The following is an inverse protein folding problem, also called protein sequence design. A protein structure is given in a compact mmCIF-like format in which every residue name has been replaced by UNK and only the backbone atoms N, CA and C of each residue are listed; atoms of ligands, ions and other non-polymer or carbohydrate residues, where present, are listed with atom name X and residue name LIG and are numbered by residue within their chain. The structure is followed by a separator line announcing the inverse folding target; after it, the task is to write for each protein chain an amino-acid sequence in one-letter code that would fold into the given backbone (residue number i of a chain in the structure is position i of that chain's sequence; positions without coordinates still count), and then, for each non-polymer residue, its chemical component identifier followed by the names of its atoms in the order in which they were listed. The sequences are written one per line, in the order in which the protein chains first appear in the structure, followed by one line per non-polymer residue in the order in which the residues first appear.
data_IF_568588581344
#
_entry.id   IF_568588581344
#
_cell.length_a   1.000
_cell.length_b   1.000
_cell.length_c   1.000
_cell.angle_alpha   90.00
_cell.angle_beta   90.00
_cell.angle_gamma   90.00
#
_symmetry.space_group_name_H-M   'P 1'
#
loop_
_entity.id
_entity.type
_entity.pdbx_description
1 polymer ?
#
# COMPACT_ATOMS: atom_id res chain seq x y z
N UNK A 1 -13.09 -43.07 -10.66
CA UNK A 1 -13.52 -43.27 -9.65
C UNK A 1 -14.13 -41.70 -9.13
N UNK A 2 -15.44 -41.67 -9.12
CA UNK A 2 -16.44 -40.66 -8.06
C UNK A 2 -15.93 -39.72 -7.39
N UNK A 3 -15.32 -38.77 -7.09
CA UNK A 3 -15.35 -37.07 -6.17
C UNK A 3 -16.71 -37.47 -5.60
N UNK A 4 -17.20 -37.83 -4.42
CA UNK A 4 -18.13 -37.66 -3.91
C UNK A 4 -17.87 -35.84 -3.07
N UNK A 5 -18.49 -35.15 -3.72
CA UNK A 5 -18.66 -33.24 -3.43
C UNK A 5 -19.35 -33.81 -2.00
N UNK A 6 -18.72 -33.86 -0.50
CA UNK A 6 -19.63 -33.65 0.42
C UNK A 6 -19.83 -32.42 0.99
N UNK A 7 -21.47 -32.26 0.51
CA UNK A 7 -21.92 -30.95 0.74
C UNK A 7 -22.28 -31.22 2.40
N UNK A 8 -21.29 -30.42 3.21
CA UNK A 8 -21.51 -30.39 4.52
C UNK A 8 -23.08 -29.78 5.19
N UNK A 9 -24.51 -30.22 5.00
CA UNK A 9 -25.59 -29.99 5.33
C UNK A 9 -24.86 -29.05 7.12
N UNK A 10 -25.34 -28.05 6.89
CA UNK A 10 -25.32 -27.35 7.91
C UNK A 10 -26.32 -27.25 9.05
N UNK A 11 -25.81 -27.69 10.15
CA UNK A 11 -27.22 -27.96 11.57
C UNK A 11 -27.93 -26.95 11.25
N UNK A 12 -28.78 -27.33 12.18
CA UNK A 12 -29.98 -26.43 12.38
C UNK A 12 -29.87 -24.93 13.19
N UNK A 13 -28.52 -24.99 13.87
CA UNK A 13 -28.14 -23.53 14.28
C UNK A 13 -27.46 -23.25 13.44
N UNK A 14 -26.67 -24.03 12.91
CA UNK A 14 -25.57 -22.75 11.87
C UNK A 14 -26.59 -22.18 10.58
N UNK A 15 -27.54 -23.28 10.26
CA UNK A 15 -28.55 -22.62 9.40
C UNK A 15 -29.11 -21.61 10.21
N UNK A 16 -29.74 -21.25 11.43
CA UNK A 16 -30.66 -20.02 12.00
C UNK A 16 -29.46 -19.08 11.93
N UNK A 17 -28.59 -19.11 12.66
CA UNK A 17 -27.54 -18.52 12.47
C UNK A 17 -26.89 -17.73 10.92
N UNK A 18 -27.06 -18.39 10.00
CA UNK A 18 -27.16 -17.85 8.72
C UNK A 18 -28.22 -17.31 8.16
N UNK A 19 -29.34 -17.76 8.34
CA UNK A 19 -30.79 -16.91 8.07
C UNK A 19 -31.15 -15.58 8.96
N UNK A 20 -30.17 -15.55 10.04
CA UNK A 20 -30.22 -14.31 11.03
C UNK A 20 -29.44 -13.14 9.83
N UNK A 21 -28.32 -14.14 9.85
CA UNK A 21 -27.03 -12.69 9.34
C UNK A 21 -27.55 -12.65 7.45
N UNK A 22 -28.63 -13.07 7.31
CA UNK A 22 -28.60 -12.64 5.69
C UNK A 22 -29.82 -11.60 6.14
N UNK A 23 -30.80 -12.01 7.12
CA UNK A 23 -32.03 -10.92 7.39
C UNK A 23 -31.00 -9.44 7.87
N UNK A 24 -30.28 -9.20 8.73
CA UNK A 24 -29.78 -8.89 8.91
C UNK A 24 -28.99 -8.10 7.70
N UNK A 25 -27.93 -8.66 7.04
CA UNK A 25 -27.40 -7.87 5.40
C UNK A 25 -28.89 -7.23 4.60
N UNK A 26 -29.90 -8.08 4.82
CA UNK A 26 -30.92 -7.44 3.92
C UNK A 26 -31.41 -5.97 4.24
N UNK A 27 -31.40 -6.09 5.48
CA UNK A 27 -31.64 -4.62 6.39
C UNK A 27 -30.33 -3.65 6.18
N UNK A 28 -29.35 -3.79 6.09
CA UNK A 28 -28.19 -3.12 6.13
C UNK A 28 -28.07 -2.30 4.68
N UNK A 29 -28.58 -3.43 3.85
CA UNK A 29 -27.64 -3.07 2.33
C UNK A 29 -29.34 -2.30 1.70
N UNK A 30 -29.45 -0.85 1.87
CA UNK A 30 -29.87 -0.08 1.35
C UNK A 30 -29.48 0.32 -0.28
N UNK A 31 -30.04 1.23 -1.15
CA UNK A 31 -31.36 1.56 -1.32
C UNK A 31 -32.32 0.46 -2.36
N UNK A 32 -33.35 0.84 -1.79
CA UNK A 32 -34.40 0.32 -2.67
C UNK A 32 -34.42 0.34 -4.52
N UNK A 33 -35.19 -0.41 -4.80
CA UNK A 33 -35.69 -0.31 -6.30
C UNK A 33 -36.05 0.82 -6.75
N UNK A 34 -36.20 1.31 -8.18
CA UNK A 34 -37.31 2.58 -8.28
C UNK A 34 -38.44 1.92 -8.73
N UNK A 35 -39.92 2.08 -7.82
CA UNK A 35 -40.94 1.77 -8.01
C UNK A 35 -41.68 2.22 -9.05
N UNK A 36 -42.63 2.09 -9.73
CA UNK A 36 -43.41 2.13 -10.56
C UNK A 36 -42.36 2.70 -12.26
N UNK A 37 -41.33 2.18 -12.14
CA UNK A 37 -40.66 2.37 -13.94
C UNK A 37 -40.92 1.37 -14.90
N UNK A 38 -41.56 2.01 -15.78
CA UNK A 38 -41.56 0.62 -17.13
C UNK A 38 -40.17 0.35 -17.48
N UNK A 39 -40.24 -0.68 -18.66
CA UNK A 39 -39.31 -1.33 -18.68
C UNK A 39 -38.67 -0.56 -20.20
N UNK A 40 -38.90 -0.13 -20.43
CA UNK A 40 -38.10 1.24 -21.59
C UNK A 40 -37.52 2.45 -21.03
N UNK A 41 -38.31 2.68 -19.57
CA UNK A 41 -37.57 3.68 -18.83
C UNK A 41 -36.41 2.82 -17.93
N UNK A 42 -36.57 1.74 -17.22
CA UNK A 42 -35.35 0.83 -17.09
C UNK A 42 -34.54 0.52 -17.62
N UNK A 43 -34.35 0.31 -18.82
CA UNK A 43 -33.69 0.48 -20.07
C UNK A 43 -32.61 1.49 -20.53
N UNK A 44 -33.38 2.55 -20.33
CA UNK A 44 -32.70 3.90 -20.59
C UNK A 44 -31.81 4.17 -19.22
N UNK A 45 -32.18 4.26 -18.40
CA UNK A 45 -31.31 3.88 -16.97
C UNK A 45 -30.35 3.08 -16.94
N UNK A 46 -30.40 2.26 -16.86
CA UNK A 46 -29.07 1.01 -16.75
C UNK A 46 -27.84 1.62 -17.98
N UNK A 47 -28.72 1.67 -18.94
CA UNK A 47 -27.96 2.10 -20.29
C UNK A 47 -27.47 3.45 -19.86
N UNK A 48 -27.52 4.63 -19.16
CA UNK A 48 -26.67 5.94 -18.75
C UNK A 48 -25.63 5.39 -17.92
N UNK A 49 -26.71 4.75 -16.44
CA UNK A 49 -25.61 4.21 -15.87
C UNK A 49 -24.29 3.53 -16.34
N UNK A 50 -24.37 2.81 -17.20
CA UNK A 50 -23.36 1.72 -17.49
C UNK A 50 -22.66 2.36 -18.65
N UNK A 51 -22.79 3.63 -18.73
CA UNK A 51 -21.65 4.93 -19.08
C UNK A 51 -20.79 5.56 -19.02
N UNK A 52 -21.17 5.75 -17.25
CA UNK A 52 -20.80 6.62 -16.25
C UNK A 52 -20.48 6.00 -14.88
N UNK A 53 -18.60 5.91 -14.64
CA UNK A 53 -19.01 5.03 -13.75
C UNK A 53 -19.09 6.19 -12.39
N UNK A 54 -19.73 6.84 -12.27
CA UNK A 54 -20.06 7.85 -11.27
C UNK A 54 -21.20 7.71 -10.68
N UNK A 55 -21.75 7.89 -11.74
CA UNK A 55 -23.05 8.09 -11.94
C UNK A 55 -23.75 5.69 -11.25
N UNK A 56 -22.94 5.18 -12.00
CA UNK A 56 -22.98 3.45 -11.23
C UNK A 56 -22.94 3.39 -10.00
N UNK A 57 -22.15 4.04 -9.58
CA UNK A 57 -21.69 3.53 -8.05
C UNK A 57 -22.29 4.56 -7.42
N UNK A 58 -22.69 5.60 -7.22
CA UNK A 58 -23.84 6.51 -6.65
C UNK A 58 -25.34 5.88 -6.79
N UNK A 59 -25.30 5.25 -7.90
CA UNK A 59 -27.05 4.57 -7.87
C UNK A 59 -27.25 3.06 -7.30
N UNK A 60 -26.04 1.97 -7.81
CA UNK A 60 -25.48 0.87 -6.92
C UNK A 60 -25.27 1.03 -5.54
N UNK A 61 -24.28 1.64 -5.28
CA UNK A 61 -23.79 1.56 -3.63
C UNK A 61 -23.51 2.79 -3.02
N UNK A 62 -24.80 3.68 -3.06
CA UNK A 62 -25.04 4.77 -2.36
C UNK A 62 -24.44 5.23 -0.82
N UNK A 63 -24.88 3.40 -0.12
CA UNK A 63 -24.30 3.43 1.11
C UNK A 63 -23.11 3.31 1.25
N UNK A 64 -21.76 3.34 0.32
CA UNK A 64 -20.60 3.14 0.40
C UNK A 64 -19.79 4.97 -0.13
N UNK A 65 -21.11 5.78 -0.70
CA UNK A 65 -20.17 6.73 -1.34
C UNK A 65 -21.01 8.17 -0.02
N UNK A 66 -19.84 8.13 0.65
CA UNK A 66 -19.64 8.92 1.92
C UNK A 66 -19.33 10.72 1.33
N UNK A 67 -18.39 10.30 0.10
CA UNK A 67 -17.96 11.18 -0.58
C UNK A 67 -17.77 11.34 -1.94
N UNK A 68 -17.70 11.93 -2.98
CA UNK A 68 -17.68 12.02 -4.39
C UNK A 68 -16.00 11.26 -4.31
N UNK A 69 -15.87 10.78 -5.86
CA UNK A 69 -14.61 10.48 -6.59
C UNK A 69 -13.69 11.41 -6.80
N UNK A 70 -12.62 11.02 -6.28
CA UNK A 70 -11.22 11.95 -6.44
C UNK A 70 -11.03 11.81 -7.98
N UNK A 71 -9.93 12.69 -8.74
CA UNK A 71 -9.67 12.50 -10.16
C UNK A 71 -8.97 11.35 -10.21
N UNK A 72 -8.37 10.50 -8.96
CA UNK A 72 -7.50 9.51 -9.92
C UNK A 72 -8.05 8.21 -9.35
N UNK A 73 -9.59 8.33 -8.56
CA UNK A 73 -10.37 7.05 -8.86
C UNK A 73 -11.09 7.14 -10.34
N UNK A 74 -11.58 8.13 -10.85
CA UNK A 74 -11.90 8.58 -12.11
C UNK A 74 -11.06 8.03 -13.37
N UNK A 75 -9.69 8.03 -12.90
CA UNK A 75 -8.55 8.01 -13.70
C UNK A 75 -8.36 6.77 -14.42
N UNK A 76 -8.04 5.97 -13.06
CA UNK A 76 -8.20 4.88 -12.75
C UNK A 76 -8.68 3.68 -13.83
N UNK A 77 -10.50 3.79 -13.35
CA UNK A 77 -11.39 3.54 -13.51
C UNK A 77 -11.36 3.54 -15.24
N UNK A 78 -11.06 4.40 -15.68
CA UNK A 78 -11.33 5.05 -16.92
C UNK A 78 -10.23 4.43 -18.00
N UNK A 79 -8.97 3.47 -17.56
CA UNK A 79 -7.99 3.44 -18.00
C UNK A 79 -7.85 1.90 -18.06
N UNK A 80 -8.62 1.12 -16.65
CA UNK A 80 -8.59 -0.28 -16.63
C UNK A 80 -10.01 -0.66 -17.63
N UNK A 81 -11.12 -0.04 -17.62
CA UNK A 81 -12.59 -0.18 -18.24
C UNK A 81 -12.34 0.22 -19.93
N UNK A 82 -11.29 0.92 -19.98
CA UNK A 82 -11.05 1.58 -21.78
C UNK A 82 -10.35 0.84 -22.58
N UNK A 83 -9.55 -0.31 -21.59
CA UNK A 83 -8.67 -0.81 -22.58
C UNK A 83 -9.05 -2.32 -22.69
N UNK A 84 -9.11 -2.75 -23.59
CA UNK A 84 -9.20 -4.18 -23.76
C UNK A 84 -7.83 -5.57 -23.17
N UNK A 85 -6.42 -5.12 -23.07
CA UNK A 85 -5.36 -5.48 -22.64
C UNK A 85 -4.97 -4.44 -21.84
N UNK A 86 -4.40 -4.71 -20.12
CA UNK A 86 -3.97 -3.64 -19.22
C UNK A 86 -3.05 -4.41 -18.42
N UNK A 87 -2.01 -3.44 -18.12
CA UNK A 87 -1.64 -3.74 -16.47
C UNK A 87 -1.09 -2.72 -16.14
N UNK A 88 -2.16 -2.25 -14.63
CA UNK A 88 -3.02 -1.26 -13.65
C UNK A 88 -1.73 -1.57 -12.98
N UNK A 89 -0.96 -0.50 -11.86
CA UNK A 89 -0.54 -0.22 -11.22
C UNK A 89 -0.77 0.85 -10.67
N UNK A 90 -1.57 0.71 -9.08
CA UNK A 90 -1.88 1.80 -8.62
C UNK A 90 -0.90 1.94 -7.04
N UNK A 91 -0.50 3.10 -6.48
CA UNK A 91 -0.29 3.41 -5.57
C UNK A 91 -0.57 4.27 -4.89
N UNK A 92 -1.60 3.99 -4.17
CA UNK A 92 -2.62 4.79 -3.30
C UNK A 92 -2.18 5.04 -1.93
N UNK A 93 -2.54 6.04 -1.10
CA UNK A 93 -2.19 6.20 0.37
C UNK A 93 -3.19 5.32 0.98
N UNK A 94 -3.06 5.17 2.05
CA UNK A 94 -4.12 4.25 2.99
C UNK A 94 -5.17 5.39 3.28
N UNK A 95 -6.44 4.26 3.24
CA UNK A 95 -7.76 5.11 3.01
C UNK A 95 -8.27 6.43 2.54
N UNK A 96 -7.74 5.61 0.93
CA UNK A 96 -8.00 6.40 0.08
C UNK A 96 -9.02 5.48 -1.02
N UNK A 97 -9.78 4.61 -0.56
CA UNK A 97 -10.76 3.68 -0.94
C UNK A 97 -10.17 2.70 -2.19
N UNK A 98 -8.85 2.44 -1.81
CA UNK A 98 -8.36 0.84 -2.95
C UNK A 98 -9.44 0.17 -3.19
N UNK A 99 -8.95 -0.88 -1.68
CA UNK A 99 -10.24 -2.31 -2.19
C UNK A 99 -11.73 -1.79 -2.45
N UNK A 100 -12.36 -0.38 -2.03
CA UNK A 100 -13.39 0.01 -2.17
C UNK A 100 -13.90 -0.11 -4.18
N UNK A 101 -12.93 0.53 -4.67
CA UNK A 101 -13.16 0.90 -5.58
C UNK A 101 -12.54 0.15 -6.99
N UNK A 102 -11.63 -0.72 -6.50
CA UNK A 102 -11.12 -1.79 -7.19
C UNK A 102 -11.21 -3.33 -7.03
N UNK A 103 -11.75 -4.08 -5.99
CA UNK A 103 -12.32 -5.08 -5.16
C UNK A 103 -13.32 -5.19 -5.62
N UNK A 104 -14.42 -4.27 -5.38
CA UNK A 104 -15.58 -4.15 -5.07
C UNK A 104 -16.55 -3.38 -5.95
N UNK A 105 -16.60 -2.27 -6.38
CA UNK A 105 -17.07 -1.36 -7.19
C UNK A 105 -16.69 -1.73 -9.11
N UNK A 106 -15.30 -1.78 -9.33
CA UNK A 106 -14.61 -2.09 -10.50
C UNK A 106 -15.58 -3.66 -11.23
N UNK A 107 -14.93 -4.59 -10.37
CA UNK A 107 -15.87 -5.68 -10.73
C UNK A 107 -17.22 -6.18 -11.03
N UNK A 108 -17.84 -5.19 -10.53
CA UNK A 108 -19.25 -4.94 -10.09
C UNK A 108 -19.65 -4.41 -11.36
N UNK A 109 -19.10 -3.25 -11.90
CA UNK A 109 -19.20 -2.40 -13.33
C UNK A 109 -18.68 -3.11 -14.50
N UNK A 110 -17.67 -3.44 -14.09
CA UNK A 110 -17.37 -4.61 -15.29
C UNK A 110 -18.20 -5.60 -15.82
N UNK A 111 -18.91 -6.26 -14.92
CA UNK A 111 -19.77 -7.62 -14.90
C UNK A 111 -21.06 -6.62 -15.69
N UNK A 112 -21.39 -6.10 -15.07
CA UNK A 112 -22.97 -5.31 -15.36
C UNK A 112 -22.92 -5.03 -16.68
N UNK A 113 -21.66 -4.70 -17.11
CA UNK A 113 -21.09 -4.18 -18.83
C UNK A 113 -20.93 -5.45 -19.71
N UNK A 114 -21.38 -6.41 -18.98
CA UNK A 114 -20.75 -7.96 -19.73
C UNK A 114 -19.36 -7.96 -20.26
N UNK A 115 -18.48 -7.69 -19.65
CA UNK A 115 -17.11 -7.57 -19.87
C UNK A 115 -16.15 -8.39 -19.45
N UNK A 116 -17.12 -9.33 -18.42
CA UNK A 116 -16.21 -10.44 -17.41
C UNK A 116 -16.40 -11.69 -18.13
N UNK A 117 -15.38 -12.15 -17.96
CA UNK A 117 -15.13 -13.64 -18.32
C UNK A 117 -14.95 -14.55 -17.13
N UNK A 118 -14.35 -13.94 -15.98
CA UNK A 118 -13.97 -14.37 -14.60
C UNK A 118 -12.76 -13.11 -13.71
N UNK A 119 -13.66 -13.37 -12.29
CA UNK A 119 -12.48 -12.62 -11.61
C UNK A 119 -11.58 -13.28 -10.81
N UNK A 120 -10.13 -12.79 -10.43
CA UNK A 120 -9.27 -13.08 -9.39
C UNK A 120 -9.33 -11.84 -8.56
N UNK A 121 -9.29 -11.95 -7.34
CA UNK A 121 -8.57 -11.54 -5.83
C UNK A 121 -7.67 -12.07 -5.77
N UNK A 122 -6.53 -11.44 -5.54
CA UNK A 122 -5.51 -11.72 -4.52
C UNK A 122 -4.87 -10.93 -3.47
N UNK A 123 -4.29 -11.19 -2.56
CA UNK A 123 -3.47 -10.39 -1.35
C UNK A 123 -2.65 -11.29 -0.66
N UNK A 124 -1.87 -10.82 0.32
CA UNK A 124 -0.80 -10.82 0.74
C UNK A 124 -1.04 -12.14 1.81
N UNK A 125 -2.24 -12.23 1.81
CA UNK A 125 -2.83 -14.35 2.56
C UNK A 125 -3.84 -14.38 2.36
N UNK A 126 -4.50 -15.90 2.39
CA UNK A 126 -5.84 -16.19 1.90
C UNK A 126 -6.76 -15.81 3.08
N UNK A 127 -6.68 -15.31 4.31
CA UNK A 127 -8.04 -14.52 5.31
C UNK A 127 -8.18 -13.09 4.44
N UNK A 128 -7.24 -12.28 4.05
CA UNK A 128 -7.68 -11.41 3.01
C UNK A 128 -8.18 -11.29 1.94
N UNK A 129 -7.80 -12.46 1.23
CA UNK A 129 -7.96 -12.38 -0.05
C UNK A 129 -9.36 -12.58 -0.40
N UNK A 130 -10.14 -13.82 0.54
CA UNK A 130 -11.02 -14.33 0.88
C UNK A 130 -12.37 -13.29 1.60
N UNK A 131 -11.73 -12.23 2.46
CA UNK A 131 -12.30 -10.87 2.71
C UNK A 131 -13.07 -10.15 1.44
N UNK A 132 -11.97 -10.02 0.87
CA UNK A 132 -12.29 -8.99 -0.20
C UNK A 132 -13.25 -9.66 -1.32
N UNK A 133 -13.49 -10.77 -1.43
CA UNK A 133 -14.22 -11.94 -2.09
C UNK A 133 -15.34 -11.86 -1.78
N UNK A 134 -15.80 -12.18 -0.01
CA UNK A 134 -16.87 -12.03 0.59
C UNK A 134 -17.88 -10.45 0.51
N UNK A 135 -16.76 -9.56 0.33
CA UNK A 135 -17.60 -8.23 0.33
C UNK A 135 -18.01 -7.83 -1.22
N UNK A 136 -17.74 -8.61 -2.16
CA UNK A 136 -18.28 -8.78 -3.42
C UNK A 136 -19.26 -9.93 -3.48
N UNK A 137 -19.56 -11.08 -2.76
CA UNK A 137 -20.19 -11.95 -2.38
C UNK A 137 -21.83 -10.97 -1.77
N UNK A 138 -21.63 -10.52 -0.86
CA UNK A 138 -22.20 -9.87 -0.14
C UNK A 138 -23.21 -8.95 -0.96
N UNK A 139 -22.53 -7.76 -1.81
CA UNK A 139 -23.34 -6.87 -2.86
C UNK A 139 -24.17 -7.49 -3.59
N UNK A 140 -23.57 -8.96 -4.42
CA UNK A 140 -24.10 -9.59 -5.41
C UNK A 140 -25.30 -10.73 -5.13
N UNK A 141 -25.48 -11.07 -3.07
CA UNK A 141 -26.65 -11.24 -2.85
C UNK A 141 -27.63 -10.42 -2.40
N UNK A 142 -27.36 -9.43 -1.86
CA UNK A 142 -27.52 -8.50 -0.88
C UNK A 142 -28.23 -6.72 -1.48
N UNK A 143 -27.50 -6.68 -2.38
CA UNK A 143 -27.81 -5.06 -3.27
C UNK A 143 -29.45 -5.32 -4.22
N UNK A 144 -29.92 -4.94 -3.45
CA UNK A 144 -31.65 -4.54 -4.08
C UNK A 144 -31.52 -4.46 -6.05
N UNK A 145 -30.78 -2.66 -5.72
CA UNK A 145 -30.81 -2.05 -6.90
C UNK A 145 -30.21 -3.24 -7.96
N UNK A 146 -29.11 -3.32 -7.62
CA UNK A 146 -28.20 -4.65 -8.85
C UNK A 146 -29.13 -5.59 -8.73
N UNK A 147 -29.74 -6.57 -8.17
CA UNK A 147 -30.24 -7.85 -8.35
C UNK A 147 -31.63 -7.23 -8.97
N UNK A 148 -32.59 -6.02 -9.09
CA UNK A 148 -33.48 -5.86 -9.47
C UNK A 148 -33.13 -5.26 -11.30
N UNK A 149 -31.61 -4.78 -11.61
CA UNK A 149 -31.38 -4.53 -12.67
C UNK A 149 -31.12 -5.50 -13.07
N UNK A 150 -29.91 -6.49 -12.54
CA UNK A 150 -29.55 -7.71 -13.17
C UNK A 150 -29.73 -8.82 -12.74
N UNK A 151 -31.13 -9.19 -12.19
CA UNK A 151 -31.32 -10.21 -11.93
C UNK A 151 -30.28 -10.99 -10.90
N UNK A 152 -30.67 -12.15 -10.11
CA UNK A 152 -29.84 -13.07 -8.68
C UNK A 152 -28.93 -13.54 -9.38
N UNK A 153 -28.31 -13.31 -8.48
CA UNK A 153 -26.75 -13.49 -8.70
C UNK A 153 -26.09 -15.01 -8.16
N UNK A 154 -26.91 -15.57 -7.11
CA UNK A 154 -26.16 -16.44 -6.41
C UNK A 154 -26.57 -17.73 -7.05
N UNK A 155 -26.04 -18.64 -6.86
CA UNK A 155 -26.28 -19.62 -7.50
C UNK A 155 -26.05 -20.99 -6.05
N UNK A 156 -27.08 -21.81 -5.99
CA UNK A 156 -27.20 -22.99 -4.90
C UNK A 156 -25.91 -23.91 -5.17
N UNK A 157 -25.10 -24.42 -4.46
CA UNK A 157 -24.04 -25.39 -4.79
C UNK A 157 -22.67 -25.07 -5.35
N UNK A 158 -22.85 -23.81 -5.41
CA UNK A 158 -21.25 -23.32 -6.07
C UNK A 158 -21.02 -21.50 -5.70
N UNK A 159 -21.52 -21.48 -4.28
CA UNK A 159 -21.11 -20.33 -3.54
C UNK A 159 -20.62 -20.50 -2.32
N UNK A 160 -19.28 -20.84 -2.43
CA UNK A 160 -18.12 -21.24 -1.42
C UNK A 160 -17.34 -19.85 -0.89
N UNK A 161 -16.84 -20.14 0.38
CA UNK A 161 -15.74 -18.93 0.56
C UNK A 161 -14.28 -19.47 -0.12
N UNK A 162 -13.91 -18.42 -0.61
CA UNK A 162 -12.78 -18.54 -1.56
C UNK A 162 -13.07 -18.70 -2.89
N UNK A 163 -14.02 -19.04 -3.10
CA UNK A 163 -14.78 -19.31 -4.58
C UNK A 163 -15.96 -19.26 -4.84
N UNK A 164 -16.39 -18.64 -6.17
CA UNK A 164 -18.35 -18.35 -6.01
C UNK A 164 -18.10 -18.74 -7.75
N UNK A 165 -19.66 -19.30 -8.15
CA UNK A 165 -19.88 -19.19 -9.67
C UNK A 165 -21.62 -18.41 -9.36
N UNK A 166 -21.07 -17.40 -9.87
CA UNK A 166 -22.77 -16.57 -10.23
C UNK A 166 -23.68 -17.27 -11.33
N UNK A 167 -25.09 -17.13 -11.57
CA UNK A 167 -26.30 -17.72 -12.08
C UNK A 167 -26.14 -17.70 -13.42
N UNK A 168 -25.28 -16.14 -13.81
CA UNK A 168 -24.81 -16.46 -15.39
C UNK A 168 -23.61 -17.07 -15.66
N UNK A 169 -23.05 -17.66 -14.59
CA UNK A 169 -22.30 -18.65 -14.92
C UNK A 169 -20.18 -17.71 -15.11
N UNK A 170 -20.40 -16.50 -14.19
CA UNK A 170 -19.00 -16.08 -13.94
C UNK A 170 -18.75 -16.50 -12.97
N UNK A 171 -17.52 -17.03 -12.74
CA UNK A 171 -15.98 -16.99 -11.85
C UNK A 171 -15.70 -16.29 -11.19
N UNK A 172 -15.49 -16.33 -9.69
CA UNK A 172 -14.55 -15.53 -8.86
C UNK A 172 -14.10 -16.63 -8.17
N UNK A 173 -12.54 -16.37 -7.66
CA UNK A 173 -11.87 -16.84 -7.24
C UNK A 173 -10.93 -16.15 -6.41
N UNK A 174 -10.54 -16.20 -4.77
CA UNK A 174 -9.73 -15.62 -4.68
C UNK A 174 -7.79 -16.70 -3.92
N UNK A 175 -7.23 -16.14 -3.95
CA UNK A 175 -6.13 -16.36 -3.97
C UNK A 175 -4.77 -15.58 -2.72
N UNK A 176 -4.58 -16.24 -1.36
CA UNK A 176 -3.31 -15.55 -0.72
C UNK A 176 -1.83 -15.83 -1.32
N UNK A 177 -1.18 -14.86 -1.05
CA UNK A 177 0.45 -14.88 -1.90
C UNK A 177 0.89 -16.82 -1.76
N UNK A 178 1.61 -17.07 -3.14
CA UNK A 178 2.04 -18.48 -2.80
C UNK A 178 0.94 -19.38 -2.83
N UNK A 179 -0.32 -19.31 -3.10
CA UNK A 179 -1.34 -20.35 -3.29
C UNK A 179 -0.98 -20.34 -5.13
N UNK A 180 -1.09 -21.92 -5.57
CA UNK A 180 -1.60 -21.95 -6.78
C UNK A 180 -2.69 -21.45 -7.80
N UNK A 181 -2.76 -20.46 -8.64
CA UNK A 181 -4.07 -20.20 -9.33
C UNK A 181 -3.99 -20.80 -10.60
N UNK A 182 -3.28 -22.35 -10.82
CA UNK A 182 -3.16 -22.84 -12.16
C UNK A 182 -4.48 -23.56 -12.24
N UNK A 183 -4.84 -23.15 -13.30
CA UNK A 183 -6.35 -23.84 -14.00
C UNK A 183 -7.33 -23.38 -13.14
N UNK A 184 -7.55 -22.24 -13.35
CA UNK A 184 -8.53 -21.54 -12.74
C UNK A 184 -9.47 -21.30 -13.76
N UNK A 185 -10.70 -21.62 -14.01
CA UNK A 185 -11.12 -21.32 -14.77
C UNK A 185 -12.93 -21.91 -14.81
N UNK A 186 -13.78 -21.43 -15.47
CA UNK A 186 -14.77 -21.90 -15.69
C UNK A 186 -15.49 -22.31 -16.66
N UNK A 187 -15.62 -23.17 -16.82
CA UNK A 187 -16.10 -23.83 -18.29
C UNK A 187 -14.96 -23.85 -19.45
N UNK A 188 -15.07 -23.09 -20.34
CA UNK A 188 -13.92 -22.79 -21.28
C UNK A 188 -13.38 -21.03 -21.00
N UNK A 189 -13.51 -20.82 -20.15
CA UNK A 189 -13.30 -19.49 -19.84
C UNK A 189 -12.55 -19.42 -18.72
N UNK A 190 -11.02 -18.30 -19.10
CA UNK A 190 -10.53 -17.65 -18.48
C UNK A 190 -10.54 -16.76 -17.71
N UNK A 191 -10.06 -16.39 -16.48
CA UNK A 191 -10.45 -14.92 -15.68
C UNK A 191 -9.55 -14.00 -16.57
N UNK A 192 -10.69 -12.76 -17.35
CA UNK A 192 -9.87 -11.71 -17.78
C UNK A 192 -9.67 -10.55 -16.49
N UNK A 193 -10.40 -10.81 -15.63
CA UNK A 193 -10.04 -9.35 -14.69
C UNK A 193 -9.34 -10.23 -13.35
N UNK A 194 -7.82 -9.72 -13.14
CA UNK A 194 -7.26 -10.30 -12.31
C UNK A 194 -6.83 -9.36 -11.15
N UNK A 195 -7.35 -8.76 -10.09
CA UNK A 195 -6.98 -7.83 -9.06
C UNK A 195 -5.96 -8.13 -7.86
N UNK A 196 -4.65 -7.84 -7.68
CA UNK A 196 -4.05 -7.95 -6.38
C UNK A 196 -3.95 -6.70 -5.52
N UNK A 197 -4.50 -7.02 -4.85
CA UNK A 197 -4.61 -5.91 -3.42
C UNK A 197 -3.68 -6.54 -2.44
N UNK A 198 -3.15 -5.15 -1.64
CA UNK A 198 -2.24 -4.75 -0.81
C UNK A 198 -1.31 -6.28 -0.95
N UNK A 199 -0.29 -6.04 -1.66
CA UNK A 199 0.74 -7.52 -1.62
C UNK A 199 1.61 -7.31 -0.76
N UNK A 200 2.36 -6.03 -0.67
CA UNK A 200 3.28 -5.80 0.49
C UNK A 200 3.23 -6.02 1.52
N UNK A 201 4.04 -6.29 1.96
CA UNK A 201 4.10 -6.85 3.65
C UNK A 201 5.66 -6.28 4.14
N UNK A 202 5.62 -5.49 5.27
CA UNK A 202 6.88 -5.07 6.02
C UNK A 202 8.09 -6.28 6.55
N UNK A 203 7.79 -7.34 6.53
CA UNK A 203 8.70 -8.26 6.94
C UNK A 203 9.05 -8.81 5.76
N UNK A 204 8.43 -8.83 4.61
CA UNK A 204 8.69 -9.40 3.39
C UNK A 204 9.39 -8.51 2.95
N UNK A 205 9.67 -7.17 2.79
CA UNK A 205 10.55 -6.44 2.38
C UNK A 205 11.71 -6.22 2.61
N UNK A 206 11.77 -6.34 4.07
CA UNK A 206 13.37 -6.80 4.82
C UNK A 206 14.09 -8.59 3.64
N UNK A 207 13.52 -9.20 3.10
CA UNK A 207 14.46 -10.24 2.21
C UNK A 207 14.17 -10.17 0.96
N UNK A 208 15.34 -9.63 0.26
CA UNK A 208 14.97 -9.84 -1.18
C UNK A 208 14.30 -11.10 -2.32
N UNK A 209 14.81 -12.01 -1.59
CA UNK A 209 14.99 -13.17 -1.81
C UNK A 209 13.53 -13.32 -2.48
N UNK A 210 12.31 -13.46 -0.56
CA UNK A 210 11.16 -13.58 -0.73
C UNK A 210 10.30 -12.45 -1.37
N UNK A 211 10.94 -10.91 -1.83
CA UNK A 211 10.25 -10.32 -2.41
C UNK A 211 10.05 -10.50 -4.06
N UNK A 212 11.59 -11.14 -4.66
CA UNK A 212 11.52 -11.84 -6.30
C UNK A 212 10.35 -13.09 -6.16
N UNK A 213 10.52 -13.88 -4.89
CA UNK A 213 9.70 -15.03 -4.98
C UNK A 213 8.29 -14.59 -5.26
N UNK A 214 7.83 -13.68 -4.45
CA UNK A 214 6.36 -13.34 -4.52
C UNK A 214 6.10 -12.13 -5.66
N UNK A 215 7.35 -11.45 -6.22
CA UNK A 215 6.93 -10.81 -7.79
C UNK A 215 6.88 -12.07 -8.94
N UNK A 216 7.19 -13.15 -8.88
CA UNK A 216 7.29 -14.61 -9.53
C UNK A 216 6.32 -14.63 -9.38
N UNK A 217 5.38 -14.96 -8.27
CA UNK A 217 4.06 -15.57 -8.01
C UNK A 217 2.97 -14.26 -8.58
N UNK A 218 3.11 -13.02 -8.51
CA UNK A 218 2.58 -12.36 -8.88
C UNK A 218 2.46 -11.87 -10.47
N UNK A 219 3.51 -12.18 -11.28
CA UNK A 219 3.85 -11.86 -12.53
C UNK A 219 3.82 -13.34 -13.83
N UNK A 220 4.40 -14.45 -12.66
CA UNK A 220 4.71 -15.20 -13.57
C UNK A 220 3.22 -16.50 -13.71
N UNK A 221 2.48 -16.73 -12.08
CA UNK A 221 1.38 -17.22 -11.76
C UNK A 221 0.37 -16.83 -11.90
N UNK A 222 -0.37 -15.83 -11.21
CA UNK A 222 -1.77 -14.81 -11.36
C UNK A 222 -1.66 -14.43 -12.60
N UNK A 223 -0.47 -13.64 -13.24
CA UNK A 223 -0.72 -12.85 -14.60
C UNK A 223 -0.73 -13.71 -15.59
N UNK A 224 -0.06 -15.01 -15.51
CA UNK A 224 -0.10 -16.21 -16.34
C UNK A 224 -1.61 -16.99 -16.68
N UNK A 225 -2.56 -16.89 -15.40
CA UNK A 225 -4.05 -17.21 -15.77
C UNK A 225 -4.67 -16.57 -16.81
N UNK A 226 -4.31 -15.06 -16.78
CA UNK A 226 -5.32 -14.49 -17.72
C UNK A 226 -5.21 -14.56 -19.53
N UNK A 227 -6.18 -14.62 -19.75
CA UNK A 227 -6.10 -14.52 -21.42
C UNK A 227 -5.04 -13.78 -21.94
N UNK A 228 -4.38 -14.21 -23.11
CA UNK A 228 -3.71 -13.62 -23.93
C UNK A 228 -4.30 -12.05 -24.14
N UNK A 229 -5.07 -12.50 -24.60
CA UNK A 229 -6.38 -10.72 -25.59
C UNK A 229 -7.34 -10.76 -24.18
N UNK A 230 -7.66 -9.47 -24.11
CA UNK A 230 -8.66 -8.77 -23.35
C UNK A 230 -8.90 -8.88 -21.68
N UNK A 231 -7.36 -9.17 -21.52
CA UNK A 231 -7.02 -9.20 -19.93
C UNK A 231 -6.70 -7.56 -19.33
N UNK A 232 -7.41 -7.59 -18.35
CA UNK A 232 -7.06 -6.29 -16.92
C UNK A 232 -6.62 -7.03 -15.80
N UNK A 233 -4.91 -6.77 -15.75
CA UNK A 233 -4.18 -7.06 -14.26
C UNK A 233 -4.48 -5.95 -13.83
N UNK A 234 -4.68 -5.61 -12.79
CA UNK A 234 -4.66 -4.67 -11.76
C UNK A 234 -3.35 -4.85 -10.58
N UNK A 235 -2.13 -4.45 -10.09
CA UNK A 235 -2.32 -4.08 -8.84
C UNK A 235 -2.17 -3.55 -7.85
N UNK A 236 -2.93 -3.03 -7.20
CA UNK A 236 -3.06 -1.65 -5.93
C UNK A 236 -2.41 -2.17 -4.54
N UNK A 237 -2.06 -1.14 -4.29
CA UNK A 237 -0.90 -1.32 -3.32
C UNK A 237 -0.68 0.10 -2.10
N UNK A 238 -0.26 0.54 -1.13
CA UNK A 238 0.71 1.53 -0.79
C UNK A 238 1.90 0.70 -0.85
N UNK A 239 3.00 1.50 -1.67
CA UNK A 239 4.59 1.27 -1.72
C UNK A 239 4.96 1.48 -0.32
N UNK A 240 5.27 0.64 0.51
CA UNK A 240 5.65 0.55 1.78
C UNK A 240 7.26 0.68 1.86
N UNK A 241 8.25 0.14 1.04
CA UNK A 241 9.62 0.56 0.93
C UNK A 241 10.21 0.28 -0.14
N UNK A 242 11.33 0.77 -0.75
CA UNK A 242 12.21 1.30 -1.99
C UNK A 242 12.00 -0.15 -2.59
N UNK A 243 12.07 -1.29 -2.06
CA UNK A 243 12.38 -2.87 -3.08
C UNK A 243 11.22 -3.42 -2.74
N UNK A 244 10.21 -2.90 -2.57
CA UNK A 244 8.96 -3.38 -2.75
C UNK A 244 8.21 -4.66 -3.65
N UNK A 245 7.65 -5.70 -3.57
CA UNK A 245 6.76 -6.38 -4.76
C UNK A 245 6.70 -5.26 -5.83
N UNK A 246 5.68 -4.15 -5.35
CA UNK A 246 4.95 -2.99 -6.10
C UNK A 246 6.14 -2.18 -6.88
N UNK A 247 7.51 -1.97 -6.21
CA UNK A 247 8.51 -1.25 -6.85
C UNK A 247 9.28 -2.23 -7.80
N UNK A 248 9.23 -3.53 -8.06
CA UNK A 248 9.73 -4.54 -9.17
C UNK A 248 8.78 -4.86 -10.04
N UNK A 249 7.29 -4.15 -9.43
CA UNK A 249 6.37 -4.97 -10.68
C UNK A 249 6.68 -3.49 -11.42
N UNK A 250 6.74 -2.61 -11.09
CA UNK A 250 6.16 -0.78 -11.53
C UNK A 250 7.75 -0.99 -12.28
N UNK A 251 8.96 -1.27 -11.71
CA UNK A 251 10.66 -1.32 -12.18
C UNK A 251 10.95 -0.29 -11.90
N UNK A 252 10.79 0.57 -11.11
CA UNK A 252 11.23 1.68 -10.33
C UNK A 252 12.24 1.14 -8.89
N UNK A 253 13.04 0.18 -8.99
CA UNK A 253 13.53 -0.43 -7.68
C UNK A 253 14.84 1.02 -7.08
N UNK A 254 15.55 1.08 -7.97
CA UNK A 254 16.60 2.33 -7.77
C UNK A 254 16.10 3.94 -8.16
N UNK A 255 16.71 4.74 -7.83
CA UNK A 255 16.40 5.92 -7.74
C UNK A 255 17.13 6.45 -9.38
N UNK A 256 15.61 7.07 -9.92
CA UNK A 256 15.69 7.23 -11.53
C UNK A 256 15.85 5.55 -12.23
N UNK A 257 15.27 5.22 -12.01
CA UNK A 257 14.93 3.83 -12.86
C UNK A 257 13.45 4.25 -13.33
N UNK A 258 13.12 4.15 -14.93
CA UNK A 258 12.16 4.22 -15.49
C UNK A 258 11.27 3.34 -15.29
N UNK A 259 9.84 4.13 -15.38
CA UNK A 259 8.54 2.86 -15.10
C UNK A 259 8.49 2.43 -16.61
N UNK A 260 8.80 0.80 -16.10
CA UNK A 260 8.47 -0.33 -17.73
C UNK A 260 7.08 0.21 -18.49
N UNK A 261 7.46 0.33 -20.05
CA UNK A 261 6.20 0.92 -20.63
C UNK A 261 5.44 0.30 -21.05
N UNK A 262 5.38 -0.93 -20.34
CA UNK A 262 4.24 -1.86 -20.48
C UNK A 262 3.09 -1.41 -19.17
N UNK A 263 3.50 -0.98 -18.34
CA UNK A 263 2.84 -0.51 -17.38
C UNK A 263 2.03 0.41 -17.42
N UNK A 264 0.67 1.10 -17.40
CA UNK A 264 0.13 1.80 -17.03
C UNK A 264 0.45 2.41 -14.93
N UNK A 265 0.95 3.11 -14.53
CA UNK A 265 1.20 3.43 -13.72
C UNK A 265 0.16 4.55 -13.29
N UNK A 266 -0.25 4.49 -11.93
CA UNK A 266 -0.57 5.74 -11.51
C UNK A 266 -0.41 5.42 -9.70
N UNK A 267 1.09 7.01 -9.74
CA UNK A 267 1.22 6.90 -8.17
C UNK A 267 0.12 7.99 -7.55
N UNK A 268 -0.49 8.15 -6.65
CA UNK A 268 -1.02 9.29 -5.74
C UNK A 268 -0.43 9.79 -4.46
N UNK A 269 -0.93 10.70 -4.15
CA UNK A 269 -0.04 11.18 -2.97
C UNK A 269 -1.08 12.43 -1.95
N UNK A 270 -1.15 11.90 -0.91
CA UNK A 270 -2.66 12.40 0.10
C UNK A 270 -2.31 14.41 0.60
N UNK A 271 -1.20 14.59 0.03
CA UNK A 271 -1.22 15.90 -0.83
C UNK A 271 0.03 16.24 -1.57
N UNK A 272 -0.63 16.79 -2.69
CA UNK A 272 0.25 17.23 -3.95
C UNK A 272 -0.46 18.30 -4.84
N UNK A 273 0.73 18.80 -5.27
CA UNK A 273 0.46 19.78 -6.50
C UNK A 273 -0.55 19.61 -7.11
N UNK A 274 -1.63 20.49 -7.28
CA UNK A 274 -3.04 20.48 -7.91
C UNK A 274 -2.59 20.32 -9.88
N UNK A 275 -1.51 20.50 -10.06
CA UNK A 275 -1.21 20.55 -11.34
C UNK A 275 -0.43 19.30 -11.98
N UNK A 276 0.75 18.83 -11.16
CA UNK A 276 1.76 17.87 -11.77
C UNK A 276 1.16 16.74 -10.80
N UNK A 277 0.71 16.58 -9.81
CA UNK A 277 0.16 15.46 -8.80
C UNK A 277 1.37 14.68 -8.46
N UNK A 278 2.38 15.53 -8.45
CA UNK A 278 3.52 14.91 -7.52
C UNK A 278 3.50 15.59 -5.85
N UNK A 279 3.88 14.71 -5.18
CA UNK A 279 3.88 14.85 -3.73
C UNK A 279 4.50 16.60 -3.05
N UNK A 280 3.57 17.35 -2.51
CA UNK A 280 3.67 18.36 -2.15
C UNK A 280 3.10 18.92 -0.51
N UNK A 281 4.36 18.79 0.04
CA UNK A 281 4.14 19.25 1.50
C UNK A 281 4.11 20.89 2.16
N UNK A 282 4.70 21.71 0.81
CA UNK A 282 4.65 22.97 1.15
C UNK A 282 3.17 23.51 1.34
N UNK A 283 3.14 24.63 1.92
CA UNK A 283 0.98 25.37 2.23
C UNK A 283 0.51 25.36 0.55
N UNK A 284 1.18 25.10 -0.74
CA UNK A 284 0.28 24.82 -1.91
C UNK A 284 -0.04 23.71 -1.80
N UNK A 285 0.43 22.72 -1.55
CA UNK A 285 0.01 21.55 -1.28
C UNK A 285 -1.52 21.37 -1.35
N UNK A 286 -2.59 20.60 -1.94
CA UNK A 286 -4.08 20.36 -1.57
C UNK A 286 -3.84 18.72 -1.61
N UNK A 287 -4.93 17.92 -0.72
CA UNK A 287 -5.16 17.06 -0.81
C UNK A 287 -5.85 16.37 -2.05
N UNK A 288 -5.21 15.16 -2.24
CA UNK A 288 -5.79 14.60 -3.59
C UNK A 288 -7.29 13.98 -3.84
N UNK A 289 -7.62 13.97 -2.67
CA UNK A 289 -9.23 13.58 -2.60
C UNK A 289 -9.67 14.77 -1.53
N UNK A 290 -9.77 15.95 -2.47
CA UNK A 290 -10.40 17.26 -1.45
C UNK A 290 -11.74 16.94 -1.23
N UNK A 291 -12.81 16.03 -1.88
CA UNK A 291 -14.03 15.77 -1.60
C UNK A 291 -14.14 15.15 -0.27
N UNK A 292 -13.21 14.48 0.19
CA UNK A 292 -13.03 13.91 2.01
C UNK A 292 -11.89 14.33 2.78
N UNK A 293 -10.89 14.66 2.24
CA UNK A 293 -10.28 15.53 2.79
C UNK A 293 -10.16 16.91 3.11
N UNK A 294 -9.44 17.71 4.09
CA UNK A 294 -9.00 19.09 4.07
C UNK A 294 -7.50 18.58 4.31
N UNK A 295 -6.58 19.58 4.32
CA UNK A 295 -5.36 19.74 4.32
C UNK A 295 -5.17 19.33 5.83
N UNK A 296 -5.86 20.38 6.50
CA UNK A 296 -5.86 20.21 8.26
C UNK A 296 -5.94 18.51 8.69
N UNK A 297 -6.86 18.18 8.49
CA UNK A 297 -7.14 16.55 9.16
C UNK A 297 -5.99 15.87 8.03
N UNK A 298 -5.79 15.86 7.08
CA UNK A 298 -4.27 15.20 6.60
C UNK A 298 -2.95 15.58 7.45
N UNK A 299 -2.53 17.07 7.63
CA UNK A 299 -1.76 17.68 8.61
C UNK A 299 -1.84 16.85 9.88
N UNK A 300 -2.88 16.69 10.95
CA UNK A 300 -2.90 16.39 11.89
C UNK A 300 -2.89 14.48 12.28
N UNK A 301 -3.19 13.90 11.16
CA UNK A 301 -3.13 12.60 10.76
C UNK A 301 -1.72 12.37 10.96
N UNK A 302 -0.52 13.30 9.69
CA UNK A 302 0.38 12.99 9.73
C UNK A 302 1.45 13.18 11.38
N UNK A 303 0.45 14.05 12.22
CA UNK A 303 1.39 14.72 13.28
C UNK A 303 1.13 13.30 14.45
N UNK A 304 -0.44 12.33 14.20
CA UNK A 304 -0.39 11.70 15.01
C UNK A 304 0.29 10.19 14.82
N UNK A 305 0.35 9.70 13.54
CA UNK A 305 1.51 8.81 13.21
C UNK A 305 2.80 9.12 13.27
N UNK A 306 3.31 10.48 13.62
CA UNK A 306 4.63 10.22 13.11
C UNK A 306 4.95 10.87 11.83
N UNK A 307 6.19 11.46 11.92
CA UNK A 307 6.83 11.99 10.36
C UNK A 307 7.07 10.40 9.65
N UNK A 308 7.39 9.67 10.10
CA UNK A 308 8.50 8.54 9.35
C UNK A 308 6.86 7.53 8.88
N UNK A 309 6.12 7.22 9.63
CA UNK A 309 5.11 6.41 9.15
C UNK A 309 4.36 6.98 7.91
N UNK A 310 3.83 8.54 8.52
CA UNK A 310 3.23 9.11 7.42
C UNK A 310 3.70 9.47 6.40
N UNK A 311 4.96 9.45 6.17
CA UNK A 311 5.51 9.43 5.11
C UNK A 311 5.17 8.24 4.30
N UNK A 312 5.57 7.50 5.08
CA UNK A 312 5.29 5.63 4.39
C UNK A 312 3.79 5.76 3.83
N UNK A 313 3.26 5.78 4.78
CA UNK A 313 1.63 5.49 4.65
C UNK A 313 0.78 6.37 3.22
N UNK A 314 1.08 7.78 3.22
CA UNK A 314 0.78 8.60 2.80
C UNK A 314 0.95 9.23 1.45
N UNK A 315 2.78 9.14 1.18
CA UNK A 315 3.30 9.71 0.23
C UNK A 315 4.43 8.60 -0.14
N UNK A 316 4.03 7.72 0.16
CA UNK A 316 5.17 5.95 -0.44
C UNK A 316 6.53 6.70 -0.54
N UNK A 317 6.79 7.34 0.83
CA UNK A 317 8.34 7.56 0.92
C UNK A 317 9.51 6.53 2.08
N UNK A 318 9.98 5.92 1.56
CA UNK A 318 10.41 4.47 2.69
C UNK A 318 11.84 5.89 3.15
N UNK A 319 11.66 5.76 4.74
CA UNK A 319 12.87 6.34 5.50
C UNK A 319 13.77 5.03 6.10
N UNK A 320 14.82 5.14 5.13
CA UNK A 320 15.53 4.09 5.91
C UNK A 320 16.30 4.51 7.18
N UNK A 321 15.65 3.95 8.31
CA UNK A 321 16.78 4.29 9.44
C UNK A 321 18.11 4.31 9.68
N UNK A 322 18.59 5.54 9.38
CA UNK A 322 20.06 6.11 9.27
C UNK A 322 20.49 6.84 8.11
N UNK A 323 19.38 7.07 7.79
CA UNK A 323 19.66 7.84 5.98
C UNK A 323 18.91 9.46 6.18
N UNK A 324 19.03 10.34 7.63
CA UNK A 324 18.47 11.03 8.08
C UNK A 324 19.14 12.24 7.38
N UNK A 325 20.53 12.31 7.39
CA UNK A 325 21.42 12.79 6.32
C UNK A 325 21.72 12.55 4.78
N UNK A 326 21.45 13.21 4.56
CA UNK A 326 21.71 12.95 3.02
C UNK A 326 22.95 13.98 2.73
N UNK A 327 23.99 13.76 1.48
CA UNK A 327 25.14 14.06 1.62
C UNK A 327 24.80 15.82 0.59
N UNK A 328 23.93 15.71 0.46
CA UNK A 328 23.42 17.27 0.07
C UNK A 328 23.06 17.96 1.15
N UNK A 329 22.82 17.48 2.30
CA UNK A 329 22.26 18.21 3.79
C UNK A 329 23.77 18.34 3.92
N UNK A 330 24.89 17.68 4.11
CA UNK A 330 25.85 17.74 4.59
C UNK A 330 27.28 18.92 3.17
N UNK A 331 26.90 19.59 3.15
CA UNK A 331 27.75 20.45 2.29
C UNK A 331 29.20 20.97 2.75
N UNK A 332 30.41 20.95 2.04
CA UNK A 332 31.83 20.88 2.01
C UNK A 332 32.02 22.66 2.44
N UNK A 333 32.27 22.91 3.20
CA UNK A 333 32.09 24.70 3.42
C UNK A 333 33.57 25.25 4.45
N UNK A 334 33.91 26.41 3.98
CA UNK A 334 35.14 26.86 5.28
C UNK A 334 34.53 26.91 6.43
N UNK A 335 35.11 25.65 7.74
CA UNK A 335 34.57 25.97 8.84
C UNK A 335 34.93 27.49 9.76
N UNK A 336 34.38 28.33 10.26
CA UNK A 336 34.85 28.88 11.37
C UNK A 336 35.94 28.46 12.26
N UNK A 337 36.73 29.03 12.84
CA UNK A 337 38.03 28.58 13.54
C UNK A 337 37.07 27.95 15.13
N UNK A 338 37.64 26.53 15.48
CA UNK A 338 36.68 25.74 16.59
C UNK A 338 36.85 27.11 17.80
N UNK A 339 37.62 27.67 17.70
CA UNK A 339 37.77 29.11 19.19
C UNK A 339 36.14 30.23 19.39
N UNK A 340 35.98 30.30 17.81
CA UNK A 340 34.42 30.87 17.60
C UNK A 340 33.23 30.62 18.29
N UNK A 341 33.02 29.10 18.27
CA UNK A 341 31.75 28.50 18.08
C UNK A 341 31.23 28.79 19.24
N UNK A 342 30.26 29.31 19.08
CA UNK A 342 29.08 29.40 20.61
C UNK A 342 29.04 28.15 21.46
N UNK A 343 29.10 27.02 21.44
CA UNK A 343 29.25 25.96 22.08
C UNK A 343 30.00 24.68 20.79
N UNK A 344 30.40 24.17 21.76
CA UNK A 344 31.08 22.69 21.49
C UNK A 344 30.84 21.25 21.66
N UNK A 345 30.84 20.33 21.56
CA UNK A 345 30.07 19.09 22.18
C UNK A 345 31.12 17.99 20.93
N UNK A 346 31.10 16.56 21.61
CA UNK A 346 32.07 15.54 21.16
C UNK A 346 30.34 14.73 21.33
N UNK A 347 30.10 13.67 20.31
CA UNK A 347 29.11 13.06 20.57
C UNK A 347 29.26 11.22 19.78
N UNK A 348 29.46 10.60 20.78
CA UNK A 348 29.80 9.33 20.48
C UNK A 348 29.06 7.99 20.51
N UNK A 349 28.73 7.49 19.68
CA UNK A 349 28.14 6.16 19.35
C UNK A 349 29.17 4.98 19.26
N UNK A 350 28.61 4.32 20.42
CA UNK A 350 29.88 3.05 20.59
C UNK A 350 29.48 1.89 20.16
N UNK A 351 28.52 2.02 19.55
CA UNK A 351 28.41 0.32 18.74
C UNK A 351 28.48 -1.00 19.65
N UNK A 352 27.28 -1.85 19.89
CA UNK A 352 27.32 -3.22 21.08
C UNK A 352 28.75 -4.10 20.88
N UNK A 353 29.10 -4.52 19.08
CA UNK A 353 29.76 -5.40 19.31
C UNK A 353 31.50 -5.63 19.12
N UNK A 354 32.44 -5.98 19.51
CA UNK A 354 33.77 -5.89 19.17
C UNK A 354 34.10 -6.59 18.23
N UNK A 355 33.98 -7.22 17.02
CA UNK A 355 34.61 -7.84 16.09
C UNK A 355 34.15 -7.26 14.33
N UNK A 356 35.09 -7.52 13.85
CA UNK A 356 35.86 -7.02 12.68
C UNK A 356 34.16 -7.22 11.63
N UNK A 357 32.98 -7.57 11.86
CA UNK A 357 31.88 -7.37 10.98
C UNK A 357 30.80 -6.71 11.62
N UNK A 358 31.10 -5.81 12.48
CA UNK A 358 29.90 -4.86 13.29
C UNK A 358 29.73 -3.77 12.76
N UNK A 359 29.02 -3.18 13.59
CA UNK A 359 28.55 -1.64 13.55
C UNK A 359 29.43 -0.90 13.16
N UNK A 360 29.87 0.20 12.56
CA UNK A 360 31.11 1.69 13.30
C UNK A 360 30.55 1.98 14.36
N UNK A 361 31.81 2.40 15.12
CA UNK A 361 31.84 3.42 16.34
C UNK A 361 32.13 4.40 15.42
N UNK A 362 31.17 5.48 16.04
CA UNK A 362 31.47 7.10 15.52
C UNK A 362 31.62 7.73 16.84
N UNK A 363 32.42 8.75 16.35
CA UNK A 363 32.77 10.06 17.32
C UNK A 363 32.61 11.41 16.28
N UNK A 364 31.70 12.49 16.67
CA UNK A 364 31.78 13.43 15.75
C UNK A 364 32.11 14.65 16.81
N UNK A 365 33.01 15.62 16.40
CA UNK A 365 33.21 16.92 17.21
C UNK A 365 32.25 18.25 16.06
N UNK A 366 31.47 18.43 17.02
CA UNK A 366 30.47 19.47 16.42
C UNK A 366 30.37 20.57 17.43
N UNK A 367 30.59 21.64 16.23
CA UNK A 367 30.39 23.62 16.90
C UNK A 367 29.07 23.71 16.68
N UNK A 368 28.80 24.38 17.59
CA UNK A 368 27.34 25.29 17.11
C UNK A 368 27.85 26.97 16.75
N UNK A 369 27.49 27.26 15.50
CA UNK A 369 27.81 28.74 14.93
C UNK A 369 26.28 29.32 14.37
N UNK A 370 25.85 30.12 15.06
CA UNK A 370 24.34 30.85 14.82
C UNK A 370 23.11 29.91 14.37
N UNK A 371 22.62 29.69 13.43
CA UNK A 371 21.93 28.90 13.36
C UNK A 371 22.54 27.33 12.39
N UNK A 372 23.52 27.74 12.32
CA UNK A 372 24.30 26.07 12.03
C UNK A 372 25.05 25.19 13.32
N UNK A 373 24.91 24.30 12.69
CA UNK A 373 25.81 23.37 13.54
C UNK A 373 26.92 22.57 12.39
N UNK A 374 28.29 22.60 12.95
CA UNK A 374 29.38 22.56 12.00
C UNK A 374 30.15 21.40 12.34
N UNK A 375 30.25 20.05 11.38
CA UNK A 375 31.14 18.60 12.10
C UNK A 375 32.59 19.34 11.79
N UNK A 376 33.57 19.33 13.04
CA UNK A 376 34.62 19.79 12.58
C UNK A 376 35.45 18.73 12.33
N UNK A 377 35.61 17.20 13.27
CA UNK A 377 35.80 16.16 12.51
C UNK A 377 35.36 15.35 13.17
N UNK A 378 36.02 13.56 12.80
CA UNK A 378 34.50 12.63 12.77
C UNK A 378 36.29 11.33 12.99
N UNK A 379 35.70 10.97 13.81
CA UNK A 379 36.28 9.00 13.62
C UNK A 379 35.11 8.47 13.84
N UNK A 380 35.21 7.60 12.76
CA UNK A 380 34.32 6.37 12.19
C UNK A 380 35.13 5.55 11.82
N UNK A 381 34.93 4.02 12.76
CA UNK A 381 35.66 2.67 12.65
C UNK A 381 34.97 1.48 13.09
N UNK A 382 35.50 0.43 12.77
CA UNK A 382 35.19 -0.96 13.30
C UNK A 382 36.39 -0.98 14.35
N UNK A 383 35.86 -0.45 15.08
CA UNK A 383 37.70 -0.96 16.43
C UNK A 383 37.03 -1.84 17.59
N UNK A 384 37.80 -1.95 18.09
CA UNK A 384 38.22 -1.99 20.03
C UNK A 384 37.05 -0.99 21.00
N UNK A 385 36.93 -1.26 21.73
CA UNK A 385 36.72 0.15 22.79
C UNK A 385 37.44 0.87 23.02
N UNK A 386 38.93 0.17 23.45
CA UNK A 386 39.93 1.15 24.17
C UNK A 386 40.76 2.00 22.36
N UNK A 387 39.90 1.25 21.03
CA UNK A 387 40.76 2.75 20.28
C UNK A 387 39.66 3.50 20.05
N UNK A 388 38.51 3.04 20.10
CA UNK A 388 37.23 4.10 20.39
C UNK A 388 37.72 4.95 21.38
N UNK A 389 37.60 4.82 22.62
CA UNK A 389 38.36 5.47 23.59
C UNK A 389 39.17 6.72 23.47
N UNK A 390 40.47 5.98 22.41
CA UNK A 390 41.19 6.56 22.40
C UNK A 390 41.22 8.09 20.81
N UNK A 391 40.56 7.43 20.13
CA UNK A 391 39.98 8.15 19.09
C UNK A 391 39.43 9.45 19.52
N UNK A 392 38.20 9.50 20.50
CA UNK A 392 37.59 10.46 21.47
C UNK A 392 38.83 11.30 22.86
N UNK A 393 39.54 11.35 22.92
CA UNK A 393 40.58 11.65 23.61
C UNK A 393 41.02 12.54 22.13
N UNK A 394 41.78 11.98 21.23
CA UNK A 394 42.26 12.99 20.36
C UNK A 394 41.28 13.57 19.12
N UNK A 395 39.73 13.34 19.22
CA UNK A 395 39.23 14.55 18.82
C UNK A 395 39.02 15.41 20.38
N UNK A 396 38.80 14.89 21.38
CA UNK A 396 38.73 16.05 22.28
C UNK A 396 40.13 17.07 22.22
N UNK A 397 41.59 16.44 22.10
CA UNK A 397 42.78 17.82 22.03
C UNK A 397 42.56 18.37 20.88
N UNK A 398 41.59 18.19 20.01
CA UNK A 398 41.54 19.15 19.09
C UNK A 398 41.26 20.57 19.46
N UNK A 399 40.21 20.62 20.74
CA UNK A 399 39.67 21.51 21.40
C UNK A 399 40.88 23.01 21.44
N UNK A 400 40.97 24.09 21.83
CA UNK A 400 41.74 24.73 21.84
C UNK A 400 42.16 24.79 23.63
N UNK A 401 42.79 25.55 24.06
CA UNK A 401 42.77 25.63 25.58
C UNK A 401 42.10 26.71 25.77
N UNK A 402 41.04 26.40 27.07
CA UNK A 402 39.97 27.46 27.65
C UNK A 402 38.86 27.05 27.07
N UNK A 403 38.79 26.30 26.25
CA UNK A 403 37.21 26.43 25.51
C UNK A 403 36.76 25.21 25.59
N UNK A 404 35.61 25.63 26.37
CA UNK A 404 34.56 24.34 26.71
C UNK A 404 34.35 23.91 25.85
N UNK A 405 34.09 22.01 25.81
CA UNK A 405 33.95 21.67 24.85
C UNK A 405 33.00 20.53 25.91
N UNK A 406 31.43 19.97 25.65
CA UNK A 406 30.89 18.51 26.36
C UNK A 406 31.21 17.38 25.49
N UNK A 407 31.23 16.70 26.33
CA UNK A 407 31.27 15.22 25.77
C UNK A 407 29.94 14.36 26.16
N UNK A 408 29.34 13.82 25.06
CA UNK A 408 28.70 12.95 24.98
C UNK A 408 28.86 11.17 24.43
N UNK A 409 28.27 10.83 25.40
CA UNK A 409 28.52 9.34 24.98
C UNK A 409 27.48 8.93 25.25
N UNK A 410 26.70 8.04 24.31
CA UNK A 410 25.29 7.29 23.69
C UNK A 410 24.97 6.13 24.57
N UNK A 411 24.40 6.11 26.04
CA UNK A 411 23.88 4.88 26.91
C UNK A 411 22.81 4.48 27.12
N UNK A 412 22.08 3.18 26.40
CA UNK A 412 21.57 2.66 26.54
C UNK A 412 21.80 1.16 27.70
N UNK A 413 20.97 0.23 27.55
CA UNK A 413 21.07 -0.59 29.08
C UNK A 413 22.08 -1.57 28.64
N UNK A 414 22.31 -1.93 27.58
CA UNK A 414 23.60 -2.52 27.60
C UNK A 414 24.80 -2.10 27.12
N UNK A 415 25.07 -0.63 26.94
CA UNK A 415 26.50 0.23 27.12
C UNK A 415 26.72 0.58 28.01
N UNK A 416 26.06 0.75 29.05
CA UNK A 416 26.88 1.04 30.34
C UNK A 416 28.60 0.50 30.49
N UNK A 417 28.63 -0.82 30.18
CA UNK A 417 30.02 -1.21 30.01
C UNK A 417 30.97 -0.12 29.27
N UNK A 418 30.82 0.36 28.42
CA UNK A 418 31.68 1.33 28.01
C UNK A 418 32.21 2.61 28.31
N UNK A 419 31.41 3.30 29.41
CA UNK A 419 30.94 4.06 30.19
C UNK A 419 32.54 3.35 31.22
N UNK A 420 32.65 2.34 31.59
CA UNK A 420 34.12 1.96 32.44
C UNK A 420 35.28 2.33 31.62
N UNK A 421 35.06 2.21 30.38
CA UNK A 421 36.38 2.18 29.72
C UNK A 421 36.82 3.67 29.47
N UNK A 422 36.51 4.66 30.22
CA UNK A 422 36.80 6.03 29.89
C UNK A 422 37.21 6.14 31.60
N UNK A 423 37.09 5.35 32.66
CA UNK A 423 37.97 5.76 34.19
C UNK A 423 39.31 5.10 33.79
#
# INVERSE_FOLDING_TARGET
MSERTITRQLSRKEQKAYDEWIAEMRETIRPDPVQDETEAQKRRRVASLLKDFTKFCRYYFEDFMDSDFAWFHKKAVKEIAGHGNIVFVGEWPREHAKSVVMDIFLPLYLKARGELTGVVLASANEDKADGLLADLQEQLMFNKRYIADFGVQYKSGKWDSGQFVTSDGLGFWAFGRGQSPRGVREAANRPNLIIVDDIDDAEICKNEKRVQDAVDWVMGDLYGCAPTKGSRFVVIGNRIHKKSILAHIVGDVEEGDPVKPSITHLKVYALENPRTHKMDLSEKGVPAWKERYTRQQILTKMENMGQRIALRELFHQHIVIGRVFREEHLPWAELPPVSKCEALCTYCDPSWKETKKNDFKAIVLVGKNGPYFDIYDAFCRQCTTPEMVRGHYNLAEEVPEGKSCQHFIEANMMQDIHLKAYD
#
